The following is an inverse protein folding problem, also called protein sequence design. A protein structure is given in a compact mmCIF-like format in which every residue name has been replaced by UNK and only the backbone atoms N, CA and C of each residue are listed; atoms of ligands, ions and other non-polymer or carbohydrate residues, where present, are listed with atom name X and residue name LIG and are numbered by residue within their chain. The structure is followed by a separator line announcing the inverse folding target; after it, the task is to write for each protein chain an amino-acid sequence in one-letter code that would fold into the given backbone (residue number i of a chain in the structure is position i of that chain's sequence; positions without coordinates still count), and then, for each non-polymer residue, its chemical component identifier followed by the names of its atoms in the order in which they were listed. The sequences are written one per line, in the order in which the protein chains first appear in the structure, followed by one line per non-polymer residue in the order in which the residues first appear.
data_IF_317431990137
#
_entry.id   IF_317431990137
#
_cell.length_a   1.000
_cell.length_b   1.000
_cell.length_c   1.000
_cell.angle_alpha   90.00
_cell.angle_beta   90.00
_cell.angle_gamma   90.00
#
_symmetry.space_group_name_H-M   'P 1'
#
loop_
_entity.id
_entity.type
_entity.pdbx_description
1 polymer ?
#
# COMPACT_ATOMS: atom_id res chain seq x y z
N UNK A 1 29.20 15.97 -25.15
CA UNK A 1 28.48 14.19 -24.04
C UNK A 1 27.07 14.15 -24.35
N UNK A 2 26.59 12.45 -24.12
CA UNK A 2 25.27 12.49 -24.46
C UNK A 2 24.22 13.06 -23.11
N UNK A 3 22.92 13.55 -22.98
CA UNK A 3 22.84 14.24 -21.40
C UNK A 3 21.26 12.81 -21.42
N UNK A 4 21.28 12.88 -19.96
CA UNK A 4 20.28 11.58 -19.84
C UNK A 4 19.28 12.19 -20.15
N UNK A 5 18.36 11.12 -20.95
CA UNK A 5 16.57 11.39 -20.86
C UNK A 5 15.79 11.02 -19.76
N UNK A 6 15.95 11.70 -18.92
CA UNK A 6 14.87 11.39 -17.66
C UNK A 6 13.69 11.06 -18.00
N UNK A 7 12.88 11.16 -18.70
CA UNK A 7 11.69 11.53 -19.65
C UNK A 7 11.32 9.66 -19.88
N UNK A 8 12.32 9.83 -20.57
CA UNK A 8 12.65 8.09 -21.03
C UNK A 8 12.75 6.49 -19.89
N UNK A 9 13.71 7.05 -19.13
CA UNK A 9 13.74 6.73 -18.08
C UNK A 9 12.56 6.25 -17.20
N UNK A 10 12.06 7.47 -16.53
CA UNK A 10 10.25 7.66 -16.05
C UNK A 10 9.54 6.80 -16.33
N UNK A 11 9.21 6.83 -18.04
CA UNK A 11 8.28 6.57 -19.08
C UNK A 11 8.59 4.48 -18.69
N UNK A 12 9.59 4.69 -18.65
CA UNK A 12 10.22 2.97 -18.78
C UNK A 12 9.58 2.34 -17.47
N UNK A 13 9.87 2.78 -16.64
CA UNK A 13 9.39 2.45 -15.28
C UNK A 13 8.44 2.51 -14.86
N UNK A 14 6.89 3.49 -15.21
CA UNK A 14 5.90 3.44 -15.34
C UNK A 14 4.99 2.46 -16.32
N UNK A 15 5.66 2.20 -17.37
CA UNK A 15 5.25 1.42 -18.50
C UNK A 15 5.47 -0.38 -17.86
N UNK A 16 6.62 -0.59 -16.88
CA UNK A 16 7.02 -1.68 -16.16
C UNK A 16 5.46 -1.84 -15.18
N UNK A 17 5.52 -0.96 -14.20
CA UNK A 17 4.24 -1.20 -13.73
C UNK A 17 2.66 -1.04 -13.98
N UNK A 18 2.50 -0.65 -15.49
CA UNK A 18 1.54 -1.12 -15.96
C UNK A 18 1.44 -2.40 -16.29
N UNK A 19 2.62 -2.48 -17.05
CA UNK A 19 2.91 -4.43 -17.79
C UNK A 19 2.50 -5.54 -16.80
N UNK A 20 3.00 -5.24 -15.73
CA UNK A 20 3.56 -6.09 -14.40
C UNK A 20 1.94 -6.01 -13.53
N UNK A 21 1.31 -5.47 -13.84
CA UNK A 21 -0.10 -4.75 -13.03
C UNK A 21 0.01 -4.70 -11.61
N UNK A 22 1.36 -4.31 -11.38
CA UNK A 22 2.10 -3.65 -9.94
C UNK A 22 0.80 -2.56 -9.55
N UNK A 23 0.36 -2.78 -8.18
CA UNK A 23 -0.46 -1.92 -7.28
C UNK A 23 -0.81 -1.46 -5.88
N UNK A 24 0.79 -2.16 -5.22
CA UNK A 24 0.61 -2.05 -4.13
C UNK A 24 2.12 -1.17 -3.89
N UNK A 25 2.58 -0.95 -2.65
CA UNK A 25 3.97 -0.83 -1.97
C UNK A 25 4.17 -1.45 -0.61
N UNK A 26 5.20 -1.21 -0.04
CA UNK A 26 6.75 -1.71 -1.22
C UNK A 26 6.71 -3.00 -2.48
N UNK A 27 7.09 -2.41 -3.32
CA UNK A 27 7.54 -3.38 -4.30
C UNK A 27 8.68 -4.41 -4.27
N UNK A 28 7.71 -5.02 -4.11
CA UNK A 28 8.58 -7.12 -4.50
C UNK A 28 9.54 -6.81 -6.07
N UNK A 29 10.77 -6.18 -5.89
CA UNK A 29 11.36 -6.48 -6.52
C UNK A 29 11.56 -8.44 -7.16
N UNK A 30 12.00 -9.06 -6.37
CA UNK A 30 11.93 -10.57 -6.98
C UNK A 30 10.88 -11.20 -7.57
N UNK A 31 9.74 -10.32 -7.33
CA UNK A 31 8.67 -10.91 -8.37
C UNK A 31 8.62 -10.37 -9.53
N UNK A 32 9.21 -8.95 -9.52
CA UNK A 32 9.53 -8.43 -11.00
C UNK A 32 10.66 -9.18 -11.63
N UNK A 33 11.51 -9.55 -11.30
CA UNK A 33 12.59 -10.29 -12.03
C UNK A 33 12.45 -11.99 -12.60
N UNK A 34 11.39 -12.20 -11.48
CA UNK A 34 10.93 -13.36 -11.98
C UNK A 34 10.08 -13.43 -13.16
N UNK A 35 9.04 -12.74 -13.11
CA UNK A 35 7.96 -12.45 -14.19
C UNK A 35 8.44 -11.92 -15.43
N UNK A 36 9.91 -11.10 -15.46
CA UNK A 36 10.63 -10.51 -16.77
C UNK A 36 11.86 -11.88 -17.26
N UNK A 37 11.56 -13.11 -16.24
CA UNK A 37 12.83 -14.31 -16.70
C UNK A 37 13.79 -14.01 -16.50
N UNK A 38 14.66 -12.55 -15.56
CA UNK A 38 15.66 -12.27 -15.83
C UNK A 38 16.49 -13.24 -13.96
N UNK A 39 17.69 -13.66 -14.04
CA UNK A 39 18.19 -14.12 -12.85
C UNK A 39 18.59 -13.17 -12.07
N UNK A 40 17.92 -13.48 -10.94
CA UNK A 40 18.35 -12.72 -9.65
C UNK A 40 18.95 -13.66 -8.66
N UNK A 41 20.04 -13.17 -8.30
CA UNK A 41 21.31 -14.21 -7.23
C UNK A 41 21.47 -12.83 -6.53
N UNK A 42 21.66 -13.60 -4.47
CA UNK A 42 22.40 -12.95 -3.79
C UNK A 42 23.79 -13.55 -4.04
N UNK A 43 24.79 -12.51 -3.42
CA UNK A 43 26.23 -12.64 -3.07
C UNK A 43 26.32 -14.06 -2.35
N UNK A 44 25.23 -14.43 -1.18
CA UNK A 44 25.70 -15.56 -0.64
C UNK A 44 25.32 -16.41 -1.12
N UNK A 45 24.59 -17.06 -2.04
CA UNK A 45 23.75 -17.78 -3.09
C UNK A 45 25.13 -18.13 -3.91
N UNK A 46 25.22 -17.16 -4.91
CA UNK A 46 26.46 -16.86 -5.53
C UNK A 46 27.82 -17.65 -5.35
N UNK A 47 28.17 -17.33 -3.86
CA UNK A 47 29.36 -18.09 -3.37
C UNK A 47 29.88 -19.79 -3.37
N UNK A 48 28.46 -20.37 -3.44
CA UNK A 48 28.67 -21.45 -4.36
C UNK A 48 28.41 -21.90 -5.90
N UNK A 49 28.46 -21.13 -6.68
CA UNK A 49 28.87 -20.95 -7.95
C UNK A 49 30.07 -21.02 -8.79
N UNK A 50 29.94 -20.83 -9.95
CA UNK A 50 31.22 -21.19 -11.04
C UNK A 50 31.81 -18.90 -10.56
N UNK A 51 31.14 -18.39 -10.30
CA UNK A 51 31.06 -16.71 -9.83
C UNK A 51 31.83 -16.83 -8.55
N UNK A 52 31.75 -17.44 -7.50
CA UNK A 52 32.60 -17.43 -5.99
C UNK A 52 33.87 -16.61 -5.90
N UNK A 53 34.74 -17.00 -6.69
CA UNK A 53 35.74 -15.89 -6.82
C UNK A 53 35.41 -14.98 -7.53
N UNK A 54 34.80 -14.16 -8.05
CA UNK A 54 34.50 -12.88 -8.49
C UNK A 54 33.41 -11.83 -7.36
N UNK A 55 32.60 -12.75 -6.97
CA UNK A 55 31.51 -12.57 -6.05
C UNK A 55 32.74 -11.79 -4.65
N UNK A 56 33.67 -12.88 -4.15
CA UNK A 56 34.36 -12.32 -2.63
C UNK A 56 35.27 -10.96 -3.52
N UNK A 57 35.63 -10.44 -4.91
CA UNK A 57 36.12 -9.48 -4.93
C UNK A 57 35.49 -8.13 -5.12
N UNK A 58 34.08 -8.37 -5.60
CA UNK A 58 33.26 -7.30 -5.42
C UNK A 58 32.64 -7.22 -4.16
N UNK A 59 32.16 -7.82 -2.99
CA UNK A 59 32.41 -7.54 -1.52
C UNK A 59 33.71 -6.59 -1.23
N UNK A 60 35.12 -7.76 -1.55
CA UNK A 60 36.19 -6.65 -1.32
C UNK A 60 36.36 -4.85 -1.73
N UNK A 61 35.39 -4.74 -2.87
CA UNK A 61 35.35 -3.54 -3.03
C UNK A 61 33.88 -2.80 -3.06
N UNK A 62 33.74 -3.46 -1.82
CA UNK A 62 31.71 -2.62 -1.46
C UNK A 62 30.64 -2.60 -2.56
N UNK A 63 30.67 -3.44 -3.76
CA UNK A 63 29.78 -3.80 -4.79
C UNK A 63 28.80 -3.98 -4.07
N UNK A 64 27.72 -2.94 -3.71
CA UNK A 64 26.26 -3.59 -3.42
C UNK A 64 25.06 -4.51 -4.34
N UNK A 65 25.74 -4.74 -5.69
CA UNK A 65 25.47 -5.15 -7.20
C UNK A 65 25.87 -4.83 -8.42
N UNK A 66 25.43 -5.83 -9.10
CA UNK A 66 26.01 -5.80 -10.65
C UNK A 66 25.00 -6.38 -11.63
N UNK A 67 25.11 -6.23 -12.70
CA UNK A 67 24.86 -7.33 -14.02
C UNK A 67 25.78 -8.07 -14.99
N UNK A 68 25.24 -9.35 -15.22
CA UNK A 68 26.36 -10.29 -16.02
C UNK A 68 25.37 -10.74 -17.15
N UNK A 69 26.20 -10.46 -18.55
CA UNK A 69 25.50 -10.70 -19.32
C UNK A 69 25.95 -11.49 -20.16
N UNK A 70 25.19 -12.71 -20.92
CA UNK A 70 25.44 -13.89 -21.50
C UNK A 70 24.67 -13.86 -22.93
N UNK A 71 25.08 -13.00 -23.78
CA UNK A 71 24.53 -12.99 -25.05
C UNK A 71 23.04 -12.32 -25.20
N UNK A 72 21.99 -12.45 -24.72
CA UNK A 72 20.48 -11.67 -24.59
C UNK A 72 19.84 -12.12 -23.28
N UNK A 73 20.66 -13.07 -22.75
CA UNK A 73 20.50 -13.31 -20.96
C UNK A 73 21.27 -12.58 -19.81
N UNK A 74 20.72 -12.24 -18.97
CA UNK A 74 21.20 -11.04 -18.06
C UNK A 74 21.51 -12.20 -16.26
N UNK A 75 21.90 -12.06 -15.76
CA UNK A 75 22.05 -12.27 -14.28
C UNK A 75 22.32 -11.26 -13.43
N UNK A 76 21.36 -10.81 -12.22
CA UNK A 76 22.09 -9.90 -11.59
C UNK A 76 22.54 -10.37 -10.18
N UNK A 77 23.09 -9.91 -9.79
CA UNK A 77 23.86 -10.28 -8.45
C UNK A 77 23.91 -9.05 -7.43
N UNK A 78 23.46 -9.30 -6.23
CA UNK A 78 23.46 -8.08 -5.31
C UNK A 78 23.86 -8.75 -3.58
N UNK A 79 24.37 -7.65 -3.13
CA UNK A 79 25.13 -7.63 -1.56
C UNK A 79 23.39 -8.06 -0.87
N UNK A 80 23.01 -9.10 -0.37
CA UNK A 80 22.34 -9.50 0.23
C UNK A 80 22.60 -9.03 1.90
N UNK A 81 23.74 -9.10 2.61
CA UNK A 81 24.04 -8.45 3.52
C UNK A 81 24.13 -7.08 3.51
N UNK A 82 23.79 -6.33 2.58
CA UNK A 82 23.43 -5.07 2.64
C UNK A 82 22.77 -4.20 3.95
N UNK A 83 22.42 -3.04 3.97
CA UNK A 83 21.17 -2.30 4.26
C UNK A 83 20.21 -3.03 3.53
N UNK A 84 18.73 -3.67 4.60
CA UNK A 84 17.89 -4.09 4.06
C UNK A 84 16.87 -2.83 2.77
N UNK A 85 17.40 -1.74 3.39
CA UNK A 85 16.39 -0.65 2.94
C UNK A 85 17.46 -0.04 1.80
N UNK A 86 18.56 -0.58 1.72
CA UNK A 86 19.84 -0.34 0.52
C UNK A 86 19.10 -1.40 -0.82
N UNK A 87 19.16 -2.27 -1.00
CA UNK A 87 18.80 -3.81 -1.51
C UNK A 87 17.67 -3.07 -2.85
N UNK A 88 16.50 -2.92 -2.46
CA UNK A 88 15.39 -2.36 -3.19
C UNK A 88 15.98 -1.56 -4.57
N UNK A 89 16.99 -0.34 -3.83
CA UNK A 89 17.37 0.62 -4.73
C UNK A 89 18.47 0.13 -6.08
N UNK A 90 19.37 -0.45 -5.25
CA UNK A 90 20.27 -1.53 -6.33
C UNK A 90 19.78 -2.31 -7.17
N UNK A 91 18.66 -3.44 -6.82
CA UNK A 91 17.95 -3.85 -7.47
C UNK A 91 16.79 -3.06 -8.89
N UNK A 92 16.55 -2.50 -8.51
CA UNK A 92 15.96 -1.62 -9.36
C UNK A 92 16.60 -0.81 -10.05
N UNK A 93 18.05 0.03 -9.76
CA UNK A 93 18.70 0.26 -10.55
C UNK A 93 19.64 -0.37 -11.78
N UNK A 94 20.18 -1.85 -11.11
CA UNK A 94 20.51 -2.87 -12.07
C UNK A 94 19.15 -3.41 -13.45
N UNK A 95 18.19 -2.91 -13.16
CA UNK A 95 17.17 -4.07 -13.15
C UNK A 95 16.73 -2.61 -14.66
N UNK A 96 17.07 -1.50 -14.46
CA UNK A 96 16.84 -0.01 -15.11
C UNK A 96 17.84 -0.26 -16.00
N UNK A 97 19.72 -0.41 -15.73
CA UNK A 97 20.19 -0.52 -17.41
C UNK A 97 20.07 -1.79 -17.92
N UNK A 98 19.34 -2.77 -17.36
CA UNK A 98 18.68 -3.81 -18.60
C UNK A 98 17.34 -3.33 -19.53
N UNK A 99 16.37 -3.07 -18.71
CA UNK A 99 15.45 -2.05 -19.36
C UNK A 99 15.48 -1.12 -20.35
N UNK A 100 16.35 -0.21 -20.19
CA UNK A 100 16.91 0.97 -20.81
C UNK A 100 17.89 1.18 -21.97
N UNK A 101 18.15 -0.87 -22.47
CA UNK A 101 19.26 -0.98 -23.16
C UNK A 101 21.10 -0.28 -22.90
N UNK A 102 20.99 -0.22 -21.54
CA UNK A 102 22.73 0.53 -21.10
C UNK A 102 23.53 -0.77 -21.71
N UNK A 103 22.73 -1.83 -21.43
CA UNK A 103 23.69 -3.13 -21.92
C UNK A 103 23.59 -3.52 -23.56
N UNK A 104 23.13 -3.23 -24.39
CA UNK A 104 22.93 -3.65 -25.74
C UNK A 104 24.14 -3.93 -26.23
N UNK A 105 25.08 -2.69 -26.39
CA UNK A 105 26.42 -3.01 -26.60
C UNK A 105 27.26 -3.39 -25.89
N UNK A 106 27.31 -3.89 -24.77
CA UNK A 106 28.29 -4.64 -24.02
C UNK A 106 28.59 -5.97 -24.49
N UNK A 107 29.87 -6.51 -24.25
CA UNK A 107 30.35 -8.14 -24.56
C UNK A 107 29.74 -8.29 -23.63
N UNK A 108 29.88 -9.82 -23.78
CA UNK A 108 29.44 -10.99 -22.78
C UNK A 108 30.39 -10.30 -21.53
N UNK A 109 30.16 -11.22 -20.86
CA UNK A 109 31.14 -11.04 -18.90
C UNK A 109 29.96 -10.30 -17.83
N UNK A 110 30.90 -10.03 -17.21
CA UNK A 110 30.35 -8.82 -15.85
C UNK A 110 30.31 -7.68 -16.47
N UNK A 111 29.15 -6.90 -16.59
CA UNK A 111 28.93 -4.94 -17.32
C UNK A 111 29.92 -4.41 -16.05
N UNK A 112 30.57 -3.47 -16.55
CA UNK A 112 31.48 -2.77 -15.20
C UNK A 112 30.21 -2.04 -15.13
N UNK A 113 30.00 -0.99 -13.83
CA UNK A 113 29.12 -0.31 -13.43
C UNK A 113 29.85 0.91 -13.99
N UNK A 114 29.03 1.59 -15.00
CA UNK A 114 29.66 3.10 -15.32
C UNK A 114 30.67 4.10 -14.36
N UNK A 115 30.40 3.69 -12.95
CA UNK A 115 31.29 4.25 -11.71
C UNK A 115 32.56 4.16 -12.14
N UNK A 116 33.74 3.74 -12.87
CA UNK A 116 34.89 3.99 -13.07
C UNK A 116 35.01 5.23 -13.76
N UNK A 117 33.85 6.10 -13.81
CA UNK A 117 33.57 7.20 -15.08
C UNK A 117 32.82 8.56 -13.87
N UNK A 118 32.36 8.27 -12.78
CA UNK A 118 32.18 9.43 -12.17
C UNK A 118 30.14 9.73 -12.48
N UNK A 119 29.76 10.21 -11.33
CA UNK A 119 28.62 10.54 -11.14
C UNK A 119 28.26 11.50 -12.49
N UNK A 120 28.72 11.42 -13.51
CA UNK A 120 28.19 12.11 -14.36
C UNK A 120 28.04 11.47 -15.97
N UNK A 121 27.94 9.81 -15.99
CA UNK A 121 27.58 9.46 -17.11
C UNK A 121 26.23 9.28 -16.94
N UNK A 122 25.09 9.22 -18.38
CA UNK A 122 24.17 9.83 -18.58
C UNK A 122 22.86 8.08 -18.21
N UNK A 123 23.97 7.13 -18.37
CA UNK A 123 22.91 5.53 -18.71
C UNK A 123 22.60 5.68 -16.80
N UNK A 124 24.03 6.21 -15.82
CA UNK A 124 23.42 5.63 -14.47
C UNK A 124 22.60 6.68 -13.81
N UNK A 125 22.60 7.89 -14.24
CA UNK A 125 21.85 9.42 -14.06
C UNK A 125 20.39 8.61 -14.12
N UNK A 126 20.28 7.74 -15.27
CA UNK A 126 19.03 7.34 -16.16
C UNK A 126 18.79 6.40 -15.26
N UNK A 127 18.94 5.44 -15.19
CA UNK A 127 19.30 4.15 -14.43
C UNK A 127 18.55 4.56 -12.73
N UNK A 128 19.19 5.38 -12.36
CA UNK A 128 18.79 5.89 -10.66
C UNK A 128 17.25 6.49 -11.12
N UNK A 129 16.94 7.51 -12.13
CA UNK A 129 15.96 7.97 -12.67
C UNK A 129 14.66 6.98 -12.28
N UNK A 130 14.77 5.70 -13.23
CA UNK A 130 14.61 4.70 -13.54
C UNK A 130 13.95 3.69 -12.33
N UNK A 131 14.82 3.61 -11.19
CA UNK A 131 14.47 3.09 -9.91
C UNK A 131 13.89 3.65 -9.13
N UNK A 132 14.04 5.16 -8.98
CA UNK A 132 13.56 5.56 -8.32
C UNK A 132 12.20 6.46 -8.30
N UNK A 133 12.00 6.32 -9.22
CA UNK A 133 10.40 5.97 -10.28
C UNK A 133 9.44 4.70 -10.02
N UNK A 134 10.44 3.23 -10.02
CA UNK A 134 9.78 2.44 -9.84
C UNK A 134 9.02 2.40 -8.45
N UNK A 135 10.50 2.15 -7.58
CA UNK A 135 10.43 1.83 -6.06
C UNK A 135 9.19 2.89 -5.18
N UNK A 136 9.49 3.79 -5.67
CA UNK A 136 9.32 5.26 -4.78
C UNK A 136 8.82 6.63 -6.33
N UNK A 137 7.52 6.22 -6.67
CA UNK A 137 7.09 7.09 -7.54
C UNK A 137 6.86 8.43 -7.12
N UNK A 138 7.46 9.34 -7.82
CA UNK A 138 7.40 10.85 -7.55
C UNK A 138 5.24 11.07 -7.46
N UNK A 139 4.64 10.56 -8.50
CA UNK A 139 3.28 10.49 -8.43
C UNK A 139 3.13 10.18 -6.89
N UNK A 140 2.97 8.82 -6.71
CA UNK A 140 2.46 8.83 -5.49
C UNK A 140 3.05 9.24 -4.23
N UNK A 141 4.12 9.81 -3.94
CA UNK A 141 4.27 10.79 -2.97
C UNK A 141 3.33 11.98 -3.34
N UNK A 142 2.90 12.35 -4.30
CA UNK A 142 2.93 13.65 -4.26
C UNK A 142 0.75 13.38 -3.86
N UNK A 143 0.47 12.27 -4.52
CA UNK A 143 -0.83 11.59 -4.66
C UNK A 143 -1.30 11.33 -2.78
N UNK A 144 -0.22 10.79 -1.97
CA UNK A 144 -0.30 10.92 -0.35
C UNK A 144 -0.01 12.38 0.39
N UNK A 145 0.45 13.30 -0.24
CA UNK A 145 0.88 14.52 0.39
C UNK A 145 2.10 13.89 1.34
N UNK A 146 3.09 13.30 1.01
CA UNK A 146 3.93 12.83 1.47
C UNK A 146 5.30 13.52 0.68
N UNK A 147 5.17 15.28 0.63
CA UNK A 147 5.94 16.15 0.06
C UNK A 147 6.96 16.91 0.96
N UNK A 148 6.81 17.14 2.07
CA UNK A 148 7.52 17.39 3.12
C UNK A 148 8.66 16.71 3.31
N UNK A 149 10.01 17.73 3.19
CA UNK A 149 11.29 17.23 3.87
C UNK A 149 10.95 16.38 5.06
N UNK A 150 10.25 16.46 5.91
CA UNK A 150 9.77 15.72 7.18
C UNK A 150 9.75 14.12 7.56
N UNK A 151 9.01 14.22 6.00
CA UNK A 151 8.34 13.19 5.63
C UNK A 151 9.31 11.97 5.44
N UNK A 152 10.58 12.60 5.10
CA UNK A 152 11.40 11.38 5.03
C UNK A 152 11.73 9.96 5.48
N UNK A 153 11.45 9.68 6.67
CA UNK A 153 11.68 8.28 7.61
C UNK A 153 10.65 7.82 7.18
N UNK A 154 8.93 8.67 7.18
CA UNK A 154 7.68 7.83 6.62
C UNK A 154 7.54 7.35 5.46
N UNK A 155 8.45 7.85 4.45
CA UNK A 155 8.34 7.40 3.41
C UNK A 155 9.25 6.31 3.28
N UNK A 156 10.65 6.75 3.53
CA UNK A 156 11.59 5.25 3.93
C UNK A 156 10.87 4.17 4.36
N UNK A 157 9.60 4.22 5.43
CA UNK A 157 8.90 3.59 5.89
C UNK A 157 8.09 2.75 5.18
N UNK A 158 7.15 3.03 4.45
CA UNK A 158 6.13 3.21 3.70
C UNK A 158 6.74 2.19 2.39
N UNK A 159 7.87 2.74 1.76
CA UNK A 159 7.98 2.45 0.30
C UNK A 159 9.12 1.13 0.59
N UNK A 160 9.94 1.21 1.97
CA UNK A 160 10.84 0.08 1.93
C UNK A 160 12.03 0.37 1.70
N UNK A 161 12.51 1.97 1.46
CA UNK A 161 13.43 2.22 0.72
C UNK A 161 14.74 2.57 2.05
N UNK A 162 16.00 3.26 1.65
CA UNK A 162 16.90 4.23 2.58
C UNK A 162 15.85 5.47 2.68
N UNK A 163 16.73 5.86 3.98
CA UNK A 163 16.13 7.43 4.41
C UNK A 163 16.54 8.67 3.06
N UNK A 164 18.34 8.10 2.46
CA UNK A 164 18.48 9.06 1.17
C UNK A 164 17.46 8.75 0.04
N UNK A 165 17.12 7.84 -0.02
CA UNK A 165 16.15 7.47 -1.12
C UNK A 165 14.90 8.00 -1.22
N UNK A 166 14.26 7.89 -0.25
CA UNK A 166 13.31 9.16 0.53
C UNK A 166 13.21 10.30 -0.21
N UNK A 167 14.59 11.55 0.67
CA UNK A 167 14.73 12.33 0.64
C UNK A 167 15.25 12.52 -0.90
N UNK A 168 15.48 12.26 -1.66
CA UNK A 168 15.88 12.66 -3.21
C UNK A 168 14.33 12.61 -3.72
N UNK A 169 13.62 11.49 -2.97
CA UNK A 169 12.50 11.81 -3.82
C UNK A 169 11.81 12.77 -3.33
N UNK A 170 12.01 12.72 -1.93
CA UNK A 170 10.94 14.22 -2.17
C UNK A 170 11.08 15.62 -2.73
N UNK A 171 12.93 15.67 -2.55
CA UNK A 171 13.25 17.02 -3.45
C UNK A 171 12.89 16.85 -5.03
N UNK A 172 12.72 15.75 -5.61
CA UNK A 172 12.72 15.94 -7.35
C UNK A 172 11.37 16.23 -7.37
N UNK A 173 9.96 15.87 -6.13
CA UNK A 173 8.58 16.32 -6.58
C UNK A 173 8.44 17.77 -6.71
N UNK A 174 9.34 18.87 -5.97
CA UNK A 174 9.66 19.96 -5.81
C UNK A 174 9.43 20.66 -7.02
N UNK A 175 9.83 19.87 -8.20
CA UNK A 175 10.43 20.32 -9.63
C UNK A 175 9.37 19.40 -10.52
N UNK A 176 8.31 19.24 -10.27
CA UNK A 176 7.41 18.77 -10.90
C UNK A 176 5.74 19.93 -10.99
N UNK A 177 5.77 20.36 -11.97
CA UNK A 177 3.95 20.79 -11.34
C UNK A 177 2.87 19.46 -11.95
N UNK A 178 2.62 19.06 -11.20
CA UNK A 178 1.31 17.77 -11.37
C UNK A 178 -0.05 18.04 -12.14
N UNK A 179 0.07 19.53 -11.68
CA UNK A 179 -1.01 19.99 -12.37
C UNK A 179 -1.29 19.94 -14.18
N UNK A 180 0.11 19.75 -14.57
CA UNK A 180 0.25 19.62 -16.09
C UNK A 180 0.12 18.29 -16.84
N UNK A 181 0.28 17.47 -15.46
CA UNK A 181 0.22 15.85 -15.67
C UNK A 181 -0.76 15.08 -15.47
N UNK A 182 -1.99 15.61 -15.51
CA UNK A 182 -3.33 15.03 -15.33
C UNK A 182 -3.72 13.16 -15.16
N UNK A 183 -3.71 12.70 -16.34
CA UNK A 183 -3.36 11.92 -17.35
C UNK A 183 -2.56 10.91 -16.57
N UNK A 184 -1.04 11.26 -15.87
CA UNK A 184 -0.75 10.54 -15.06
C UNK A 184 -1.21 10.41 -13.89
N UNK A 185 -1.20 11.62 -12.94
CA UNK A 185 -2.36 11.23 -11.87
C UNK A 185 -3.52 10.43 -11.80
N UNK A 186 -4.22 10.47 -12.91
CA UNK A 186 -5.40 9.13 -12.96
C UNK A 186 -4.48 7.74 -13.20
N UNK A 187 -3.53 7.80 -14.00
CA UNK A 187 -2.82 6.27 -14.05
C UNK A 187 -2.36 5.93 -12.49
N UNK A 188 -2.14 6.59 -11.82
CA UNK A 188 -1.06 6.32 -10.51
C UNK A 188 -2.76 5.94 -9.29
N UNK A 189 -3.82 7.34 -9.29
CA UNK A 189 -4.86 6.87 -8.37
C UNK A 189 -5.46 5.87 -8.81
N UNK A 190 -6.02 5.16 -9.96
CA UNK A 190 -6.73 4.38 -10.51
C UNK A 190 -5.62 3.04 -10.00
N UNK A 191 -4.43 2.80 -10.22
CA UNK A 191 -3.87 1.62 -9.94
C UNK A 191 -3.52 1.17 -8.62
N UNK A 192 -3.09 2.60 -7.63
CA UNK A 192 -2.98 2.37 -6.25
C UNK A 192 -3.85 3.44 -5.79
N UNK A 193 -4.91 2.42 -5.67
CA UNK A 193 -6.79 3.27 -5.39
C UNK A 193 -6.55 2.74 -4.23
N UNK A 194 -6.47 1.61 -3.36
CA UNK A 194 -6.47 1.34 -2.25
C UNK A 194 -5.54 1.98 -1.35
N UNK A 195 -3.97 1.90 -1.82
CA UNK A 195 -2.98 2.26 -1.11
C UNK A 195 -3.84 3.98 -0.91
N UNK A 196 -3.95 4.56 -1.71
CA UNK A 196 -3.92 6.36 -1.84
C UNK A 196 -5.25 6.49 -1.13
N UNK A 197 -6.44 5.26 -1.16
CA UNK A 197 -7.76 6.01 -0.66
C UNK A 197 -7.91 5.02 0.69
N UNK A 198 -6.98 4.45 1.40
CA UNK A 198 -6.74 3.62 3.02
C UNK A 198 -7.20 4.51 3.69
N UNK A 199 -8.42 4.81 4.41
CA UNK A 199 -8.82 5.66 5.72
C UNK A 199 -9.01 5.00 6.83
N UNK A 200 -8.36 5.39 7.84
CA UNK A 200 -8.79 4.99 9.28
C UNK A 200 -9.64 6.22 10.42
N UNK A 201 -10.41 5.97 10.86
CA UNK A 201 -11.06 7.06 12.14
C UNK A 201 -10.74 6.42 13.10
N UNK A 202 -10.36 7.93 13.96
CA UNK A 202 -9.76 7.50 15.00
C UNK A 202 -11.19 7.48 16.49
N UNK A 203 -12.29 8.28 15.38
CA UNK A 203 -13.18 8.28 16.64
C UNK A 203 -14.04 6.77 17.21
N UNK A 204 -14.17 5.65 16.26
CA UNK A 204 -14.48 4.37 16.04
C UNK A 204 -13.59 3.24 15.61
N UNK A 205 -12.55 3.60 15.39
CA UNK A 205 -11.32 2.40 14.78
C UNK A 205 -11.80 2.05 13.87
N UNK A 206 -12.61 2.45 12.46
CA UNK A 206 -12.99 1.99 11.00
C UNK A 206 -11.84 2.36 10.19
N UNK A 207 -11.51 0.94 9.41
CA UNK A 207 -10.52 1.39 8.50
C UNK A 207 -11.19 0.65 7.71
N UNK A 208 -11.11 1.35 6.30
CA UNK A 208 -11.82 1.53 5.30
C UNK A 208 -11.20 1.68 3.68
N UNK A 209 -11.45 1.37 2.71
CA UNK A 209 -11.21 2.08 1.31
C UNK A 209 -11.89 3.14 0.90
N UNK A 210 -11.42 4.48 0.78
CA UNK A 210 -12.66 4.99 0.00
C UNK A 210 -12.35 5.09 -1.51
N UNK A 211 -13.57 4.59 -2.03
CA UNK A 211 -14.22 4.50 -3.46
C UNK A 211 -14.00 5.51 -4.13
N UNK A 212 -13.96 7.05 -3.70
CA UNK A 212 -13.67 8.08 -4.20
C UNK A 212 -13.50 9.29 -3.44
N UNK A 213 -12.56 10.63 -3.85
CA UNK A 213 -11.80 11.49 -3.05
C UNK A 213 -12.92 12.58 -2.49
N UNK A 214 -14.68 12.12 -2.77
CA UNK A 214 -16.07 12.60 -1.82
C UNK A 214 -15.95 12.32 -0.79
N UNK A 215 -15.50 11.32 -0.50
CA UNK A 215 -15.28 10.78 0.85
C UNK A 215 -14.65 11.44 1.73
N UNK A 216 -15.31 12.47 2.72
CA UNK A 216 -15.21 13.64 3.93
C UNK A 216 -15.44 12.77 5.51
N UNK A 217 -16.68 11.68 5.46
CA UNK A 217 -16.82 11.08 6.60
C UNK A 217 -16.84 10.22 6.68
N UNK A 218 -16.47 9.78 8.01
CA UNK A 218 -16.54 8.03 8.35
C UNK A 218 -18.00 7.55 7.93
N UNK A 219 -18.26 6.35 7.36
CA UNK A 219 -19.28 5.36 7.09
C UNK A 219 -19.92 4.81 8.60
N UNK A 220 -19.19 4.68 9.51
CA UNK A 220 -19.63 4.07 10.87
C UNK A 220 -20.06 5.45 11.98
N UNK A 221 -19.11 6.14 11.99
CA UNK A 221 -19.31 7.31 13.06
C UNK A 221 -19.98 8.68 12.67
N UNK A 222 -20.30 8.86 11.48
CA UNK A 222 -19.96 10.46 11.02
C UNK A 222 -18.85 11.30 11.38
N UNK A 223 -18.14 10.80 11.71
CA UNK A 223 -16.86 12.05 11.58
C UNK A 223 -15.89 12.31 10.56
N UNK A 224 -15.73 13.51 10.82
CA UNK A 224 -15.12 14.23 9.68
C UNK A 224 -13.39 13.99 9.45
N UNK A 225 -12.79 13.55 10.75
CA UNK A 225 -11.41 13.72 10.65
C UNK A 225 -10.87 12.59 10.28
N UNK A 226 -10.88 11.90 9.52
CA UNK A 226 -10.52 10.61 8.82
C UNK A 226 -8.98 11.00 8.36
N UNK A 227 -8.20 10.02 8.92
CA UNK A 227 -6.64 10.02 8.51
C UNK A 227 -6.61 8.56 7.44
N UNK A 228 -5.59 9.42 6.29
CA UNK A 228 -4.86 8.16 5.22
C UNK A 228 -4.21 7.36 6.38
N UNK A 229 -4.26 5.90 5.87
CA UNK A 229 -3.41 5.01 6.46
C UNK A 229 -2.90 4.05 5.85
N UNK A 230 -1.62 3.28 6.25
CA UNK A 230 -1.01 2.68 5.77
C UNK A 230 -0.26 1.77 6.69
N UNK A 231 -0.34 0.74 6.98
CA UNK A 231 0.45 -0.38 7.79
C UNK A 231 2.59 -0.02 8.21
N UNK A 232 2.89 0.53 7.40
CA UNK A 232 4.03 1.56 7.57
C UNK A 232 3.85 2.59 7.81
N UNK A 233 3.12 3.52 8.02
CA UNK A 233 3.20 4.29 8.63
C UNK A 233 3.37 4.68 10.16
N UNK A 234 4.22 4.24 10.78
CA UNK A 234 4.37 4.43 12.31
C UNK A 234 4.40 5.50 12.78
N UNK A 235 3.79 6.51 12.59
CA UNK A 235 3.25 7.76 13.35
C UNK A 235 1.56 7.69 13.98
N UNK A 236 1.58 6.60 12.77
CA UNK A 236 -0.14 6.65 13.25
C UNK A 236 -0.41 5.73 14.35
N UNK A 237 0.69 4.87 14.43
CA UNK A 237 0.64 3.92 15.76
C UNK A 237 0.67 4.43 17.06
N UNK A 238 2.39 5.44 16.75
CA UNK A 238 2.61 6.18 17.59
C UNK A 238 1.46 7.24 18.31
N UNK A 239 0.81 7.42 17.67
CA UNK A 239 -0.23 8.64 17.81
C UNK A 239 -1.53 8.05 18.15
N UNK A 240 -2.26 7.09 17.56
CA UNK A 240 -3.36 6.11 17.82
C UNK A 240 -3.24 4.83 18.20
N UNK A 241 -2.28 4.30 18.37
CA UNK A 241 -1.84 3.12 18.80
C UNK A 241 -2.34 2.66 20.77
N UNK A 242 -2.73 1.31 20.84
CA UNK A 242 -2.92 1.00 21.98
C UNK A 242 -2.31 0.65 23.22
N UNK A 243 -2.19 0.80 23.82
CA UNK A 243 -1.11 0.08 24.80
C UNK A 243 0.41 -1.01 24.64
N UNK A 244 0.14 -1.62 23.80
CA UNK A 244 0.59 -2.47 22.84
C UNK A 244 1.29 -1.49 21.85
N UNK A 245 0.87 -0.63 21.02
CA UNK A 245 1.58 0.78 20.42
C UNK A 245 0.78 -0.18 18.91
N UNK A 246 0.25 -1.09 18.97
CA UNK A 246 -1.11 -1.31 17.76
C UNK A 246 -1.98 -0.14 17.15
N UNK A 247 -2.51 -0.20 16.39
CA UNK A 247 -3.88 0.56 15.49
C UNK A 247 -4.64 -0.47 16.10
N UNK A 248 -5.74 0.12 17.08
CA UNK A 248 -6.71 0.14 17.16
C UNK A 248 -7.48 -0.25 15.81
N UNK A 249 -8.43 -1.37 15.57
CA UNK A 249 -9.16 -1.59 14.28
C UNK A 249 -10.65 -2.37 14.65
N UNK A 250 -11.59 -1.58 14.38
CA UNK A 250 -12.64 -2.26 14.65
C UNK A 250 -13.33 -2.95 13.82
N UNK A 251 -13.64 -4.40 13.65
CA UNK A 251 -14.39 -5.26 12.68
C UNK A 251 -15.73 -4.91 13.25
N UNK A 252 -16.54 -3.87 12.29
CA UNK A 252 -18.32 -3.78 12.61
C UNK A 252 -18.92 -5.10 11.33
N UNK A 253 -19.82 -5.01 12.06
CA UNK A 253 -20.84 -6.66 10.96
C UNK A 253 -20.99 -5.45 10.15
N UNK A 254 -21.11 -6.85 8.60
CA UNK A 254 -21.06 -6.24 7.21
C UNK A 254 -22.26 -7.54 6.81
N UNK A 255 -22.73 -7.05 5.85
CA UNK A 255 -24.13 -7.42 4.96
C UNK A 255 -23.71 -7.60 3.57
N UNK A 256 -23.75 -8.69 3.37
CA UNK A 256 -23.48 -9.12 1.80
C UNK A 256 -24.39 -8.63 1.06
N UNK A 257 -24.19 -8.15 -0.07
CA UNK A 257 -24.70 -7.17 -1.16
C UNK A 257 -24.36 -8.00 -2.34
N UNK A 258 -25.40 -7.53 -3.23
CA UNK A 258 -25.75 -8.56 -4.58
C UNK A 258 -24.67 -7.38 -5.34
N UNK A 259 -23.65 -8.05 -6.42
CA UNK A 259 -22.90 -7.37 -6.91
C UNK A 259 -23.32 -6.50 -8.48
N UNK A 260 -24.38 -6.77 -8.74
CA UNK A 260 -25.15 -6.06 -9.85
C UNK A 260 -26.10 -4.77 -9.81
N UNK A 261 -26.76 -5.15 -8.75
CA UNK A 261 -27.71 -3.92 -8.25
C UNK A 261 -27.55 -3.19 -7.07
N UNK A 262 -26.11 -3.66 -6.20
CA UNK A 262 -25.79 -3.52 -5.06
C UNK A 262 -27.03 -3.45 -3.45
N UNK A 263 -28.09 -4.14 -3.58
CA UNK A 263 -28.92 -4.47 -2.59
C UNK A 263 -28.40 -5.41 -1.92
N UNK A 264 -28.86 -5.65 -0.51
CA UNK A 264 -29.15 -6.19 0.70
C UNK A 264 -29.35 -7.86 0.33
N UNK A 265 -28.04 -8.79 0.26
CA UNK A 265 -28.45 -10.28 0.39
C UNK A 265 -29.23 -10.45 1.93
N UNK A 266 -29.20 -10.35 2.87
CA UNK A 266 -29.54 -10.39 3.94
C UNK A 266 -29.81 -9.31 4.49
N UNK A 267 -31.04 -9.12 5.34
CA UNK A 267 -31.80 -7.81 5.91
C UNK A 267 -31.20 -7.22 7.23
N UNK A 268 -30.58 -6.20 7.42
CA UNK A 268 -29.99 -5.56 8.30
C UNK A 268 -30.67 -5.85 9.51
N UNK A 269 -31.77 -5.32 9.79
CA UNK A 269 -33.02 -5.33 10.76
C UNK A 269 -33.04 -6.63 11.11
N UNK A 270 -33.98 -7.49 10.11
CA UNK A 270 -34.33 -8.87 11.08
C UNK A 270 -33.35 -10.01 10.30
N UNK A 271 -32.17 -9.97 10.11
CA UNK A 271 -31.20 -11.02 9.44
C UNK A 271 -32.22 -12.34 8.28
N UNK A 272 -33.36 -11.83 7.92
CA UNK A 272 -33.36 -12.83 6.96
C UNK A 272 -32.36 -13.14 5.77
N UNK A 273 -31.62 -14.06 5.44
CA UNK A 273 -31.04 -14.10 4.17
C UNK A 273 -31.66 -14.59 3.00
N UNK A 274 -30.80 -14.67 1.82
CA UNK A 274 -31.16 -14.88 0.30
C UNK A 274 -32.33 -14.11 -0.13
N UNK A 275 -32.48 -12.92 0.24
CA UNK A 275 -33.73 -12.24 -0.58
C UNK A 275 -33.44 -12.04 -1.59
N UNK A 276 -34.14 -11.80 -2.17
CA UNK A 276 -33.97 -11.85 -3.71
C UNK A 276 -33.73 -10.83 -4.25
N UNK A 277 -32.87 -10.19 -5.29
CA UNK A 277 -32.17 -9.29 -5.91
C UNK A 277 -32.99 -8.43 -6.69
N UNK A 278 -34.69 -8.87 -6.77
CA UNK A 278 -35.59 -8.32 -7.48
C UNK A 278 -36.27 -7.52 -6.46
N UNK A 279 -36.50 -7.85 -5.39
CA UNK A 279 -37.17 -7.08 -4.52
C UNK A 279 -37.04 -5.63 -3.65
N UNK A 280 -37.53 -4.71 -3.61
CA UNK A 280 -37.43 -3.46 -3.15
C UNK A 280 -37.15 -3.43 -1.49
N UNK A 281 -37.91 -4.16 -0.99
CA UNK A 281 -37.94 -4.66 0.51
C UNK A 281 -37.86 -5.89 0.80
N UNK A 282 -37.71 -5.77 2.32
CA UNK A 282 -37.83 -7.16 3.31
C UNK A 282 -38.75 -7.88 2.99
N UNK A 283 -39.20 -9.16 3.07
CA UNK A 283 -40.36 -9.87 3.27
C UNK A 283 -41.43 -9.58 4.36
N UNK A 284 -39.91 -9.52 5.28
CA UNK A 284 -40.49 -9.90 6.95
C UNK A 284 -40.90 -8.54 8.11
N UNK A 285 -39.94 -7.47 7.51
CA UNK A 285 -39.90 -6.34 8.26
C UNK A 285 -40.11 -4.97 7.53
N UNK A 286 -40.50 -5.27 5.94
CA UNK A 286 -40.44 -4.09 4.93
C UNK A 286 -39.27 -3.31 5.33
N UNK A 287 -37.64 -3.67 5.67
CA UNK A 287 -37.04 -2.66 5.27
C UNK A 287 -36.57 -2.35 3.72
N UNK A 288 -36.34 -1.64 3.77
CA UNK A 288 -35.86 -1.23 1.92
C UNK A 288 -34.30 -1.97 1.57
N UNK A 289 -34.49 -2.67 0.60
CA UNK A 289 -33.05 -3.86 0.00
C UNK A 289 -32.10 -2.48 -0.45
N UNK A 290 -32.16 -1.10 -0.23
CA UNK A 290 -30.94 -0.39 -1.08
C UNK A 290 -30.91 0.14 0.35
N UNK A 291 -29.87 0.25 0.86
CA UNK A 291 -29.36 1.50 1.81
C UNK A 291 -29.01 3.18 1.11
N UNK A 292 -29.36 3.92 1.17
CA UNK A 292 -29.30 5.10 0.56
C UNK A 292 -29.26 6.54 1.83
N UNK A 293 -28.55 7.50 1.36
CA UNK A 293 -28.76 8.93 1.57
C UNK A 293 -29.74 9.47 0.80
N UNK A 294 -30.63 10.07 2.20
CA UNK A 294 -32.16 10.57 1.58
C UNK A 294 -31.51 12.23 1.12
N UNK A 295 -30.37 12.61 1.71
CA UNK A 295 -29.94 14.25 1.65
C UNK A 295 -29.30 14.29 0.40
N UNK A 296 -28.53 13.56 -0.32
CA UNK A 296 -27.40 13.43 -1.63
C UNK A 296 -28.04 12.58 -2.68
N UNK A 297 -28.74 11.17 -2.39
CA UNK A 297 -29.43 10.24 -3.15
C UNK A 297 -28.45 9.15 -3.27
N UNK A 298 -26.88 9.20 -2.59
CA UNK A 298 -25.95 8.40 -2.85
C UNK A 298 -26.52 7.01 -2.34
N UNK A 299 -26.34 5.80 -3.01
CA UNK A 299 -26.42 4.41 -2.41
C UNK A 299 -24.88 4.12 -1.92
N UNK A 300 -25.80 3.29 -0.52
CA UNK A 300 -24.60 3.16 0.87
C UNK A 300 -24.20 1.75 0.45
N UNK A 301 -23.21 1.29 1.12
CA UNK A 301 -23.21 -0.31 1.42
C UNK A 301 -23.98 -0.11 2.68
N UNK A 302 -24.63 -1.57 2.69
CA UNK A 302 -25.62 -1.98 3.59
C UNK A 302 -25.13 -1.83 5.14
N UNK A 303 -23.92 -1.48 5.68
CA UNK A 303 -23.12 -1.35 7.05
C UNK A 303 -23.00 0.05 7.03
N UNK A 304 -22.85 0.56 6.28
CA UNK A 304 -23.08 1.93 6.37
C UNK A 304 -24.32 2.68 7.51
N UNK A 305 -23.64 3.36 8.34
CA UNK A 305 -24.74 4.22 9.49
C UNK A 305 -24.59 5.89 8.61
N UNK A 306 -23.49 6.40 8.08
CA UNK A 306 -23.99 7.88 8.06
C UNK A 306 -23.12 7.43 6.16
N UNK A 307 -23.54 9.12 5.76
CA UNK A 307 -22.77 8.86 4.53
C UNK A 307 -21.78 9.21 4.13
N UNK A 308 -20.87 8.57 3.71
CA UNK A 308 -19.40 9.41 3.73
C UNK A 308 -19.01 10.81 2.79
N UNK A 309 -19.81 10.97 2.01
CA UNK A 309 -20.34 12.40 1.10
C UNK A 309 -20.72 13.29 1.94
N UNK A 310 -21.91 13.35 2.35
CA UNK A 310 -22.61 14.63 3.56
C UNK A 310 -22.61 14.33 4.59
N UNK A 311 -21.99 13.20 4.80
CA UNK A 311 -22.40 13.10 7.23
C UNK A 311 -23.33 12.91 7.29
N UNK A 312 -24.40 12.98 6.66
CA UNK A 312 -26.05 12.38 7.24
C UNK A 312 -25.93 11.02 7.37
N UNK A 313 -26.89 11.40 8.33
CA UNK A 313 -27.58 9.16 8.48
C UNK A 313 -28.21 8.76 7.38
N UNK A 314 -27.76 7.58 7.22
CA UNK A 314 -28.39 6.45 5.91
C UNK A 314 -29.65 6.25 6.18
N UNK A 315 -30.17 5.87 5.23
CA UNK A 315 -31.74 5.22 5.75
C UNK A 315 -31.23 4.25 6.79
N UNK A 316 -30.88 3.26 6.26
CA UNK A 316 -30.64 1.63 7.39
C UNK A 316 -30.94 2.36 9.27
N UNK A 317 -29.68 3.32 9.25
CA UNK A 317 -29.31 4.38 10.41
C UNK A 317 -30.81 4.78 11.06
N UNK A 318 -31.27 5.68 10.26
CA UNK A 318 -32.45 6.18 10.65
C UNK A 318 -33.82 5.43 10.95
N UNK A 319 -34.19 4.15 10.15
CA UNK A 319 -34.81 2.97 10.49
C UNK A 319 -34.41 2.56 11.64
N UNK A 320 -33.23 2.46 12.18
CA UNK A 320 -32.80 1.78 13.63
C UNK A 320 -32.72 0.41 13.07
N UNK A 321 -32.07 0.32 11.87
CA UNK A 321 -31.56 -1.39 11.47
C UNK A 321 -30.55 -2.16 11.73
N UNK A 322 -29.45 -0.70 12.02
CA UNK A 322 -28.48 -1.10 12.33
C UNK A 322 -28.20 -0.21 14.17
N UNK A 323 -27.32 -1.22 14.67
CA UNK A 323 -26.79 -0.63 16.31
C UNK A 323 -26.04 0.44 15.51
N UNK A 324 -25.74 1.60 17.15
CA UNK A 324 -24.91 2.39 16.72
C UNK A 324 -23.57 2.11 17.13
N UNK A 325 -22.99 2.42 16.75
CA UNK A 325 -21.16 1.87 16.72
C UNK A 325 -20.77 1.50 18.18
N UNK A 326 -21.01 2.59 19.17
CA UNK A 326 -20.27 2.21 20.63
C UNK A 326 -21.49 1.32 21.01
N UNK A 327 -22.62 1.01 20.58
CA UNK A 327 -23.17 -0.35 21.21
C UNK A 327 -22.46 -1.51 20.57
N UNK A 328 -22.24 -1.56 19.43
CA UNK A 328 -21.63 -2.59 18.71
C UNK A 328 -20.50 -2.48 19.52
N UNK A 329 -19.41 -1.95 19.36
CA UNK A 329 -17.93 -1.72 20.20
C UNK A 329 -18.37 -2.61 21.65
N UNK A 330 -19.63 -1.85 22.64
CA UNK A 330 -19.71 -2.27 23.68
C UNK A 330 -20.01 -3.65 23.89
N UNK A 331 -21.04 -4.01 22.59
CA UNK A 331 -21.49 -6.06 22.74
C UNK A 331 -19.95 -6.70 22.42
N UNK A 332 -19.00 -6.39 21.53
CA UNK A 332 -18.04 -7.10 21.49
C UNK A 332 -16.98 -7.13 22.27
N UNK A 333 -17.13 -6.20 23.42
CA UNK A 333 -15.77 -5.77 24.27
C UNK A 333 -16.43 -5.91 25.81
N UNK A 334 -18.00 -6.35 25.98
CA UNK A 334 -18.33 -6.92 27.22
C UNK A 334 -18.52 -8.32 27.69
N UNK A 335 -17.07 -8.32 27.80
CA UNK A 335 -17.13 -10.22 28.89
C UNK A 335 -18.23 -10.54 29.57
N UNK A 336 -18.94 -11.53 29.50
CA UNK A 336 -20.01 -11.98 30.17
C UNK A 336 -19.36 -11.52 31.69
N UNK A 337 -19.83 -10.60 32.42
CA UNK A 337 -19.74 -11.17 34.16
C UNK A 337 -20.32 -12.31 34.43
N UNK A 338 -19.10 -12.91 35.06
CA UNK A 338 -19.49 -14.30 35.63
C UNK A 338 -19.98 -13.72 37.27
N UNK A 339 -21.53 -13.53 37.47
CA UNK A 339 -21.35 -13.10 38.78
C UNK A 339 -21.62 -14.93 39.71
N UNK A 340 -20.31 -14.95 39.89
CA UNK A 340 -19.91 -15.81 41.27
C UNK A 340 -19.97 -15.33 42.48
N UNK A 341 -21.63 -16.06 42.40
CA UNK A 341 -21.75 -16.12 44.00
C UNK A 341 -20.75 -16.18 44.64
N UNK A 342 -19.95 -16.13 45.19
CA UNK A 342 -18.97 -16.36 46.65
C UNK A 342 -19.47 -16.82 47.44
N UNK A 343 -20.21 -18.79 47.29
CA UNK A 343 -20.77 -19.17 48.12
C UNK A 343 -19.43 -20.04 48.76
N UNK A 344 -18.29 -20.15 49.23
CA UNK A 344 -17.44 -21.04 50.04
C UNK A 344 -16.80 -20.32 51.40
N UNK A 345 -17.56 -21.44 52.18
CA UNK A 345 -16.89 -21.19 53.67
C UNK A 345 -15.25 -20.87 53.97
N UNK A 346 -14.96 -20.79 54.95
CA UNK A 346 -14.01 -20.72 55.70
C UNK A 346 -14.45 -22.01 56.99
N UNK A 347 -13.40 -22.98 55.97
CA UNK A 347 -12.64 -24.26 56.99
C UNK A 347 -12.46 -25.06 56.01
N UNK A 348 -10.92 -25.49 55.62
CA UNK A 348 -9.82 -26.51 55.62
C UNK A 348 -8.62 -26.16 54.72
N UNK A 349 -8.10 -25.92 55.66
CA UNK A 349 -6.30 -26.43 55.10
C UNK A 349 -5.81 -27.29 56.00
N UNK A 350 -5.93 -28.21 54.99
CA UNK A 350 -4.84 -29.19 55.74
C UNK A 350 -3.81 -29.55 54.22
N UNK A 351 -1.86 -29.11 55.18
CA UNK A 351 -0.73 -29.59 54.97
C UNK A 351 -0.03 -28.72 53.51
#
# INVERSE_FOLDING_TARGET
MNQPDYNHATKTAWRLLKDLQICSVPIDLRSIYMDLGIQLESFTEAESSPFAAFIQKLRLKQIDGLCYKDGKRYIVFYEDKAQVNRIPFTLAHELGHILLGHHENSPNGFLPRFANTSSRDYREREADMFAGELIRSRPLLYLTNLTNPHDADIVSNIFGVSHLCATVGIEQIKRINFLTIPKTLKFFSNRFSSFINTKYCSKCSHLFVANTRSIEYCPVCGNKSLMWYHKNNYLINFFYGDVTGELPIMDYKTYPQNIDNGRTETCPRCELENIDSDWNYCPICSLPTQNVCEDCGEKLDPHFRYCPKCGKESLYFKEKALTSWKDEYDTQHSSPTTTEASSWDEDTIPF
#
